data_IF_995004999339
#
_entry.id   IF_995004999339
#
_cell.length_a   1.000
_cell.length_b   1.000
_cell.length_c   1.000
_cell.angle_alpha   90.00
_cell.angle_beta   90.00
_cell.angle_gamma   90.00
#
_symmetry.space_group_name_H-M   'P 1'
#
loop_
_entity.id
_entity.type
_entity.pdbx_description
1 polymer ?
#
# COMPACT_ATOMS: atom_id res chain seq x y z
N UNK A 1 5.65 17.27 6.44
CA UNK A 1 6.66 16.14 5.88
C UNK A 1 6.76 16.79 4.68
N UNK A 2 8.24 16.06 4.03
CA UNK A 2 8.62 16.25 3.05
C UNK A 2 9.36 15.05 2.15
N UNK A 3 9.29 15.09 1.28
CA UNK A 3 9.65 14.04 0.39
C UNK A 3 10.69 14.56 -0.77
N UNK A 4 11.87 14.03 -1.21
CA UNK A 4 12.57 14.20 -2.61
C UNK A 4 12.67 13.28 -2.84
N UNK A 5 12.47 13.39 -4.71
CA UNK A 5 12.94 12.65 -5.99
C UNK A 5 13.91 12.74 -6.67
N UNK A 6 14.86 11.60 -6.74
CA UNK A 6 15.90 11.92 -7.70
C UNK A 6 15.75 10.84 -8.48
N UNK A 7 16.49 10.89 -9.79
CA UNK A 7 17.08 10.03 -10.83
C UNK A 7 18.13 9.63 -10.79
N UNK A 8 18.53 8.53 -10.39
CA UNK A 8 20.01 8.07 -10.79
C UNK A 8 20.53 7.70 -12.27
N UNK A 9 19.73 6.79 -12.88
CA UNK A 9 19.88 6.98 -14.48
C UNK A 9 18.95 5.63 -14.59
N UNK A 10 18.36 5.39 -15.80
CA UNK A 10 17.82 4.50 -16.73
C UNK A 10 16.18 5.10 -16.48
N UNK A 11 15.35 3.85 -15.86
CA UNK A 11 13.99 3.94 -15.08
C UNK A 11 13.96 4.41 -14.03
N UNK A 12 15.29 4.19 -13.28
CA UNK A 12 15.13 4.51 -11.62
C UNK A 12 14.58 5.82 -11.17
N UNK A 13 13.63 5.81 -10.32
CA UNK A 13 12.98 6.93 -9.35
C UNK A 13 13.54 6.86 -8.26
N UNK A 14 14.61 7.56 -7.24
CA UNK A 14 14.08 7.40 -5.73
C UNK A 14 13.69 8.39 -5.13
N UNK A 15 13.58 7.96 -3.73
CA UNK A 15 12.48 8.76 -2.80
C UNK A 15 13.45 9.08 -1.77
N UNK A 16 13.86 9.78 -0.74
CA UNK A 16 14.33 10.21 0.16
C UNK A 16 12.89 10.70 1.02
N UNK A 17 12.61 9.79 2.54
CA UNK A 17 11.56 10.42 2.86
C UNK A 17 12.14 9.66 4.24
N UNK A 18 11.47 9.87 5.41
CA UNK A 18 11.72 9.58 6.95
C UNK A 18 13.03 8.74 7.14
N UNK A 19 14.23 9.47 6.27
CA UNK A 19 15.50 8.57 6.75
C UNK A 19 15.59 7.34 5.94
N UNK A 20 14.76 7.21 4.92
CA UNK A 20 14.61 5.85 4.20
C UNK A 20 14.64 6.07 2.61
N UNK A 21 15.77 5.70 1.95
CA UNK A 21 15.77 5.86 0.74
C UNK A 21 14.60 4.76 0.34
N UNK A 22 13.24 5.07 -1.04
CA UNK A 22 12.35 4.34 -1.30
C UNK A 22 12.96 4.17 -3.19
N UNK A 23 13.85 2.73 -3.37
CA UNK A 23 13.91 2.55 -4.48
C UNK A 23 12.94 2.66 -5.69
N UNK A 24 13.00 2.64 -7.06
CA UNK A 24 11.71 2.10 -7.96
C UNK A 24 12.46 1.99 -8.52
N UNK A 25 12.10 0.98 -10.05
CA UNK A 25 12.51 1.29 -11.06
C UNK A 25 11.09 0.75 -12.35
N UNK A 26 11.48 0.44 -13.80
CA UNK A 26 10.06 -0.53 -14.19
C UNK A 26 10.60 -1.32 -14.56
N UNK A 27 9.80 -1.96 -15.44
CA UNK A 27 9.81 -3.68 -15.93
C UNK A 27 10.22 -3.32 -17.28
N UNK A 28 11.32 -4.28 -17.50
CA UNK A 28 12.01 -4.72 -19.06
C UNK A 28 11.11 -3.98 -19.89
N UNK A 29 10.25 -4.50 -20.28
CA UNK A 29 8.93 -4.44 -20.99
C UNK A 29 8.73 -2.69 -21.62
N UNK A 30 8.80 -2.24 -20.38
CA UNK A 30 8.79 -0.62 -19.84
C UNK A 30 9.84 0.30 -20.15
N UNK A 31 11.18 -0.23 -20.51
CA UNK A 31 12.33 -0.25 -20.70
C UNK A 31 13.14 0.13 -19.36
N UNK A 32 13.08 -0.66 -18.15
CA UNK A 32 13.37 -1.01 -16.86
C UNK A 32 14.33 -1.89 -16.85
N UNK A 33 14.98 -2.03 -15.66
CA UNK A 33 15.85 -3.13 -15.61
C UNK A 33 15.21 -4.36 -14.55
N UNK A 34 13.95 -3.90 -13.94
CA UNK A 34 13.27 -4.59 -13.03
C UNK A 34 14.37 -4.99 -12.00
N UNK A 35 14.79 -3.55 -11.13
CA UNK A 35 15.80 -3.58 -10.29
C UNK A 35 14.85 -3.50 -8.89
N UNK A 36 13.93 -3.16 -9.08
CA UNK A 36 13.31 -2.53 -7.90
C UNK A 36 11.73 -2.67 -8.51
N UNK A 37 10.95 -2.59 -7.02
CA UNK A 37 8.99 -2.41 -7.32
C UNK A 37 8.77 -1.18 -8.05
N UNK A 38 7.80 -1.77 -9.24
CA UNK A 38 7.50 -0.18 -9.26
C UNK A 38 6.77 0.61 -8.58
N UNK A 39 6.49 2.17 -9.11
CA UNK A 39 5.76 2.74 -7.99
C UNK A 39 4.11 2.58 -7.93
N UNK A 40 4.06 1.93 -8.82
CA UNK A 40 2.34 1.80 -8.49
C UNK A 40 2.05 -0.11 -7.86
N UNK A 41 3.74 -0.27 -7.79
CA UNK A 41 3.88 -1.92 -6.93
C UNK A 41 3.92 -1.21 -5.45
N UNK A 42 4.68 -0.16 -5.05
CA UNK A 42 4.74 -0.06 -4.05
C UNK A 42 3.47 0.66 -3.27
N UNK A 43 2.50 1.20 -4.42
CA UNK A 43 0.91 1.97 -3.89
C UNK A 43 -0.02 0.41 -3.25
N UNK A 44 0.35 -0.73 -4.53
CA UNK A 44 -0.38 -1.76 -4.17
C UNK A 44 0.07 -2.67 -2.53
N UNK A 45 1.47 -2.60 -2.45
CA UNK A 45 1.82 -3.23 -1.47
C UNK A 45 1.41 -1.98 0.19
N UNK A 46 1.71 -1.05 -0.19
CA UNK A 46 0.36 -0.18 0.74
C UNK A 46 -0.76 -0.11 1.04
N UNK A 47 -1.52 -0.51 0.56
CA UNK A 47 -2.48 -0.89 0.86
C UNK A 47 -2.56 -2.30 1.77
N UNK A 48 -1.89 -3.42 1.29
CA UNK A 48 -2.13 -4.55 1.86
C UNK A 48 -1.38 -4.14 3.41
N UNK A 49 -0.23 -3.78 3.14
CA UNK A 49 0.81 -3.70 4.49
C UNK A 49 0.10 -2.41 5.45
N UNK A 50 -0.40 -1.80 5.38
CA UNK A 50 -1.46 -0.79 6.11
C UNK A 50 -2.48 -1.50 6.43
N UNK A 51 -3.49 -2.65 6.23
CA UNK A 51 -4.20 -2.86 6.66
C UNK A 51 -4.07 -4.63 7.62
N UNK A 52 -2.36 -5.05 7.10
CA UNK A 52 -1.70 -5.77 7.93
C UNK A 52 -0.95 -5.38 9.27
N UNK A 53 -0.83 -4.28 9.58
CA UNK A 53 -0.19 -4.02 10.93
C UNK A 53 -1.71 -3.23 11.62
N UNK A 54 -2.89 -3.05 11.84
CA UNK A 54 -3.67 -3.24 11.97
C UNK A 54 -4.32 -4.85 12.87
N UNK A 55 -4.25 -5.69 11.80
CA UNK A 55 -3.83 -6.92 11.99
C UNK A 55 -3.21 -7.16 12.94
N UNK A 56 -2.48 -6.72 13.23
CA UNK A 56 -1.31 -7.16 13.89
C UNK A 56 -1.25 -6.78 15.43
N UNK A 57 -1.59 -5.33 15.41
CA UNK A 57 -1.79 -4.84 16.21
C UNK A 57 -2.80 -4.66 17.23
N UNK A 58 -4.39 -5.67 16.94
CA UNK A 58 -5.33 -6.70 17.22
C UNK A 58 -4.70 -7.44 18.03
N UNK A 59 -3.97 -8.79 16.98
CA UNK A 59 -3.29 -9.61 17.83
C UNK A 59 -3.18 -9.58 18.79
N UNK A 60 -1.82 -8.66 19.25
CA UNK A 60 -0.80 -8.19 20.44
C UNK A 60 -1.85 -7.68 21.61
N UNK A 61 -2.49 -7.05 20.80
CA UNK A 61 -3.48 -6.37 22.04
C UNK A 61 -4.41 -7.68 22.89
N UNK A 62 -4.75 -8.19 22.11
CA UNK A 62 -5.24 -9.57 22.86
C UNK A 62 -4.72 -11.28 23.19
N UNK A 63 -3.05 -10.89 22.58
CA UNK A 63 -2.58 -12.04 22.94
C UNK A 63 -2.98 -13.46 22.00
N UNK A 64 -3.22 -12.77 20.80
CA UNK A 64 -3.29 -13.84 20.04
C UNK A 64 -2.16 -13.59 18.89
N UNK A 65 -1.52 -15.20 18.43
CA UNK A 65 -0.22 -15.14 17.72
C UNK A 65 -0.62 -14.75 16.23
N UNK A 66 -0.34 -13.81 16.14
CA UNK A 66 -0.60 -13.09 14.54
C UNK A 66 -0.22 -14.22 13.50
N UNK A 67 0.25 -15.24 13.93
CA UNK A 67 0.50 -16.01 12.43
C UNK A 67 -0.21 -16.96 12.19
N UNK A 68 -1.47 -16.77 12.79
CA UNK A 68 -2.71 -17.58 12.91
C UNK A 68 -3.14 -16.92 11.70
N UNK A 69 -3.07 -15.29 10.92
CA UNK A 69 -4.00 -14.33 10.29
C UNK A 69 -2.85 -14.00 9.66
N UNK A 70 -3.73 -15.21 7.90
CA UNK A 70 -2.93 -14.87 6.80
C UNK A 70 -3.42 -14.03 5.92
N UNK A 71 -3.39 -13.01 5.65
CA UNK A 71 -4.14 -11.96 4.61
C UNK A 71 -3.46 -12.20 2.91
N UNK A 72 -3.97 -12.18 2.47
CA UNK A 72 -4.03 -12.39 0.45
C UNK A 72 -4.62 -11.00 -0.14
N UNK A 73 -3.88 -9.68 -0.82
CA UNK A 73 -4.99 -9.20 -1.60
C UNK A 73 -5.16 -9.12 -2.89
N UNK A 74 -6.18 -9.09 -3.37
CA UNK A 74 -6.65 -9.23 -4.67
C UNK A 74 -6.92 -8.21 -5.45
N UNK A 75 -6.59 -7.49 -6.48
CA UNK A 75 -6.86 -6.50 -6.90
C UNK A 75 -7.31 -6.76 -8.18
N UNK A 76 -8.87 -6.07 -8.60
CA UNK A 76 -9.63 -6.19 -9.74
C UNK A 76 -9.75 -4.92 -10.61
N UNK A 77 -8.96 -4.64 -12.01
CA UNK A 77 -8.95 -3.70 -12.50
C UNK A 77 -10.90 -4.22 -13.48
N UNK A 78 -10.97 -3.36 -13.48
CA UNK A 78 -11.79 -2.17 -14.80
C UNK A 78 -11.24 -2.86 -16.15
N UNK A 79 -11.57 -3.70 -17.43
CA UNK A 79 -10.82 -4.01 -18.28
C UNK A 79 -11.06 -3.09 -19.33
N UNK A 80 -11.41 -1.60 -19.11
CA UNK A 80 -11.76 -0.62 -20.17
C UNK A 80 -11.00 0.76 -19.98
N UNK A 81 -10.96 0.74 -18.58
CA UNK A 81 -9.90 1.42 -18.06
C UNK A 81 -8.35 1.16 -17.56
N UNK A 82 -8.21 -0.04 -17.37
CA UNK A 82 -7.35 -0.72 -16.18
C UNK A 82 -6.97 0.32 -14.96
N UNK A 83 -8.18 0.37 -14.24
CA UNK A 83 -8.04 1.26 -13.22
C UNK A 83 -8.17 0.29 -12.08
N UNK A 84 -8.20 -0.17 -10.87
CA UNK A 84 -8.47 -0.94 -10.04
C UNK A 84 -9.94 -0.30 -9.38
N UNK A 85 -10.73 -1.22 -9.86
CA UNK A 85 -12.34 -0.69 -9.26
C UNK A 85 -12.62 -1.89 -8.25
N UNK A 86 -11.74 -2.79 -7.68
CA UNK A 86 -11.90 -3.71 -6.15
C UNK A 86 -10.73 -4.44 -5.78
N UNK A 87 -10.49 -3.81 -4.38
CA UNK A 87 -9.74 -4.94 -3.20
C UNK A 87 -10.58 -5.79 -2.50
N UNK A 88 -9.88 -6.73 -3.00
CA UNK A 88 -10.59 -7.90 -2.09
C UNK A 88 -8.88 -8.33 -0.57
N UNK A 89 -9.52 -8.57 -0.10
CA UNK A 89 -8.55 -9.00 1.16
C UNK A 89 -9.88 -10.52 1.73
N UNK A 90 -8.98 -11.28 1.61
CA UNK A 90 -9.00 -12.59 1.44
C UNK A 90 -8.25 -13.06 3.18
N UNK A 91 -8.82 -13.05 4.07
CA UNK A 91 -8.63 -13.22 5.48
C UNK A 91 -8.74 -14.86 6.03
N UNK A 92 -7.75 -15.85 5.97
CA UNK A 92 -7.31 -16.92 6.32
C UNK A 92 -7.47 -17.16 7.76
N UNK A 93 -7.71 -17.99 8.54
CA UNK A 93 -7.77 -17.80 10.03
C UNK A 93 -7.27 -19.39 10.21
N UNK A 94 -6.45 -19.54 11.41
CA UNK A 94 -6.34 -20.92 11.96
C UNK A 94 -6.65 -21.66 12.88
N UNK A 95 -7.57 -22.22 12.76
CA UNK A 95 -8.06 -23.17 13.51
C UNK A 95 -8.21 -22.54 15.16
N UNK A 96 -7.19 -22.15 15.23
CA UNK A 96 -7.34 -21.78 16.87
C UNK A 96 -7.16 -20.73 17.45
N UNK A 97 -7.84 -19.84 15.79
CA UNK A 97 -8.32 -17.98 15.93
C UNK A 97 -9.50 -17.91 16.76
N UNK A 98 -9.50 -17.29 17.73
CA UNK A 98 -10.85 -16.96 18.40
C UNK A 98 -11.91 -16.74 17.57
N UNK A 99 -12.69 -17.56 17.58
CA UNK A 99 -13.88 -16.76 16.74
C UNK A 99 -14.92 -15.92 16.70
N UNK A 100 -14.52 -15.51 18.16
CA UNK A 100 -15.75 -14.19 18.81
C UNK A 100 -14.90 -13.29 18.24
N UNK A 101 -13.77 -13.26 18.21
CA UNK A 101 -12.98 -11.96 17.50
C UNK A 101 -12.55 -11.55 15.92
N UNK A 102 -13.23 -12.32 15.37
CA UNK A 102 -13.26 -12.16 13.25
C UNK A 102 -13.80 -10.78 13.22
N UNK A 103 -14.65 -10.77 13.62
CA UNK A 103 -15.83 -9.55 13.54
C UNK A 103 -14.72 -8.11 13.86
N UNK A 104 -14.29 -8.37 15.06
CA UNK A 104 -13.78 -6.85 15.37
C UNK A 104 -12.17 -7.05 14.81
N UNK A 105 -11.46 -7.98 14.29
CA UNK A 105 -10.39 -7.94 13.33
C UNK A 105 -10.66 -6.78 12.14
N UNK A 106 -11.23 -7.66 11.62
CA UNK A 106 -12.24 -6.91 10.31
C UNK A 106 -12.21 -5.38 10.15
N UNK A 107 -13.21 -5.30 11.20
CA UNK A 107 -13.18 -3.98 11.70
C UNK A 107 -12.08 -3.05 12.49
N UNK A 108 -11.11 -3.88 12.57
CA UNK A 108 -9.73 -3.11 13.15
C UNK A 108 -8.98 -2.74 11.58
N UNK A 109 -9.38 -3.75 10.68
CA UNK A 109 -8.43 -3.88 9.58
C UNK A 109 -9.14 -2.61 8.61
N UNK A 110 -10.27 -2.52 8.86
CA UNK A 110 -11.04 -1.01 7.79
C UNK A 110 -10.48 0.25 8.55
N UNK A 111 -10.21 0.34 9.93
CA UNK A 111 -9.50 1.69 10.08
C UNK A 111 -8.24 1.91 9.37
N UNK A 112 -7.55 0.94 8.44
CA UNK A 112 -6.31 1.18 7.77
C UNK A 112 -6.40 2.80 7.03
N UNK A 113 -5.38 3.39 7.26
CA UNK A 113 -5.15 4.93 7.44
C UNK A 113 -4.98 5.05 5.45
N UNK A 114 -4.35 4.02 4.82
CA UNK A 114 -4.21 4.12 3.14
C UNK A 114 -5.49 4.21 2.68
N UNK A 115 -6.14 3.65 3.08
CA UNK A 115 -8.36 3.02 2.61
C UNK A 115 -8.72 4.47 2.74
N UNK A 116 -8.63 5.27 3.89
CA UNK A 116 -9.25 6.35 4.68
C UNK A 116 -9.05 7.97 3.25
N UNK A 117 -7.59 7.68 2.80
CA UNK A 117 -7.55 8.26 1.17
C UNK A 117 -8.53 8.35 0.52
N UNK A 118 -8.26 7.05 0.19
CA UNK A 118 -9.35 6.93 -0.85
C UNK A 118 -10.67 7.37 -0.72
N UNK A 119 -11.63 7.52 0.68
CA UNK A 119 -12.29 7.89 0.88
C UNK A 119 -12.86 9.60 0.82
N UNK A 120 -11.22 9.92 1.17
CA UNK A 120 -11.01 11.29 1.36
C UNK A 120 -9.76 11.17 0.56
N UNK A 121 -9.76 11.65 -0.81
CA UNK A 121 -8.80 11.87 -1.70
C UNK A 121 -8.19 13.20 -1.32
N UNK A 122 -6.97 12.99 -1.39
CA UNK A 122 -6.27 14.83 -1.23
C UNK A 122 -6.26 15.19 -2.89
N UNK A 123 -6.03 16.97 -2.70
CA UNK A 123 -6.05 17.53 -3.69
C UNK A 123 -4.11 17.75 -3.90
N UNK A 124 -4.17 17.95 -5.34
CA UNK A 124 -2.99 17.84 -6.13
C UNK A 124 -2.79 19.38 -6.28
N UNK A 125 -1.39 19.64 -6.31
CA UNK A 125 -0.97 21.25 -6.68
C UNK A 125 0.30 20.71 -7.20
N UNK A 126 0.64 21.34 -8.16
CA UNK A 126 1.84 21.59 -9.03
C UNK A 126 2.37 23.28 -9.18
N UNK A 127 3.41 23.68 -8.41
CA UNK A 127 4.08 24.49 -8.22
C UNK A 127 5.83 24.61 -8.71
N UNK A 128 5.77 25.69 -9.51
CA UNK A 128 7.69 26.05 -10.05
C UNK A 128 7.80 27.19 -10.38
N UNK A 129 8.96 26.95 -9.84
CA UNK A 129 10.00 28.05 -9.35
C UNK A 129 9.82 29.29 -10.10
N UNK A 130 9.13 29.11 -11.03
CA UNK A 130 8.31 30.77 -11.85
C UNK A 130 7.14 31.30 -11.42
N UNK A 131 6.34 30.64 -10.47
CA UNK A 131 5.12 30.65 -9.32
C UNK A 131 3.77 30.45 -10.84
N UNK A 132 4.13 29.29 -11.91
CA UNK A 132 3.19 28.51 -12.31
C UNK A 132 2.48 27.73 -11.69
N UNK A 133 1.28 27.38 -11.70
CA UNK A 133 0.36 26.41 -10.84
C UNK A 133 -0.84 26.20 -11.81
N UNK A 134 -0.60 25.04 -11.31
CA UNK A 134 -1.04 23.51 -12.46
C UNK A 134 -2.14 23.49 -11.69
#
# INVERSE_FOLDING_TARGET
MKMEVSFPGGKRVYSDFNGFTVETDQNEKDGGDNSAPTPSDLFFVSIGTCAGIYALNFCEKRNIDPTHVKIEVEFQANQKSNMIEKVIFNVDLAPEYPEKYISALIKSMNLCYVKKHFEQPPQFEFVTNNDVKF
#
